data_IF_994744185559
#
_entry.id   IF_994744185559
#
_cell.length_a   1.000
_cell.length_b   1.000
_cell.length_c   1.000
_cell.angle_alpha   90.00
_cell.angle_beta   90.00
_cell.angle_gamma   90.00
#
_symmetry.space_group_name_H-M   'P 1'
#
loop_
_entity.id
_entity.type
_entity.pdbx_description
1 polymer ?
#
# COMPACT_ATOMS: atom_id res chain seq x y z
N UNK A 1 28.65 -36.90 16.92
CA UNK A 1 29.00 -37.44 15.22
C UNK A 1 27.16 -36.83 14.74
N UNK A 2 27.19 -35.41 14.67
CA UNK A 2 26.14 -35.06 13.22
C UNK A 2 26.67 -34.19 12.84
N UNK A 3 27.53 -34.57 11.53
CA UNK A 3 27.98 -33.05 10.70
C UNK A 3 26.46 -32.69 9.56
N UNK A 4 26.85 -32.03 8.85
CA UNK A 4 26.14 -31.65 7.51
C UNK A 4 24.67 -31.13 7.78
N UNK A 5 24.60 -29.78 7.07
CA UNK A 5 24.16 -29.22 6.01
C UNK A 5 24.61 -27.91 6.07
N UNK A 6 25.67 -28.14 5.15
CA UNK A 6 26.80 -26.79 4.31
C UNK A 6 25.34 -26.10 3.81
N UNK A 7 24.31 -24.99 3.91
CA UNK A 7 23.37 -23.97 3.41
C UNK A 7 24.17 -23.45 2.55
N UNK A 8 23.53 -23.32 1.35
CA UNK A 8 24.24 -22.37 0.13
C UNK A 8 24.39 -20.84 0.02
N UNK A 9 25.36 -20.42 -0.40
CA UNK A 9 25.45 -18.80 -0.67
C UNK A 9 24.53 -18.24 -1.21
N UNK A 10 24.25 -17.38 -0.35
CA UNK A 10 22.69 -16.93 -0.85
C UNK A 10 23.29 -16.22 -2.18
N UNK A 11 22.68 -16.01 -3.09
CA UNK A 11 22.76 -15.78 -4.45
C UNK A 11 22.21 -13.82 -3.75
N UNK A 12 23.51 -13.27 -4.81
CA UNK A 12 23.63 -11.94 -4.15
C UNK A 12 22.48 -10.99 -4.68
N UNK A 13 21.25 -12.00 -5.34
CA UNK A 13 20.84 -11.14 -6.52
C UNK A 13 18.97 -11.85 -5.88
N UNK A 14 18.74 -11.90 -4.67
CA UNK A 14 17.46 -12.86 -4.30
C UNK A 14 16.46 -11.80 -4.58
N UNK A 15 15.50 -12.06 -5.50
CA UNK A 15 14.10 -10.82 -5.96
C UNK A 15 13.30 -10.52 -4.65
N UNK A 16 13.33 -11.06 -3.42
CA UNK A 16 12.89 -10.44 -2.51
C UNK A 16 13.63 -8.90 -1.62
N UNK A 17 14.98 -9.19 -2.51
CA UNK A 17 15.65 -8.23 -1.56
C UNK A 17 15.13 -6.36 -2.57
N UNK A 18 16.23 -5.31 -1.55
CA UNK A 18 15.68 -4.02 -2.02
C UNK A 18 16.07 -3.80 -3.60
N UNK A 19 15.43 -2.72 -3.97
CA UNK A 19 16.05 -1.88 -5.37
C UNK A 19 17.06 -0.69 -4.84
N UNK A 20 18.01 -0.29 -5.47
CA UNK A 20 19.66 0.58 -4.97
C UNK A 20 18.59 1.44 -6.12
N UNK A 21 18.58 2.49 -5.66
CA UNK A 21 18.13 3.95 -6.69
C UNK A 21 19.89 5.01 -5.95
N UNK A 22 20.37 4.76 -6.94
CA UNK A 22 21.47 5.88 -7.35
C UNK A 22 21.99 6.95 -7.92
N UNK A 23 21.85 8.33 -7.24
CA UNK A 23 21.97 9.24 -7.67
C UNK A 23 22.73 10.42 -7.27
N UNK A 24 23.06 11.48 -7.83
CA UNK A 24 23.64 12.21 -7.36
C UNK A 24 22.72 13.46 -6.45
N UNK A 25 22.94 13.50 -4.94
CA UNK A 25 22.55 14.24 -3.83
C UNK A 25 22.02 15.96 -4.29
N UNK A 26 22.60 16.50 -5.10
CA UNK A 26 22.76 17.90 -4.84
C UNK A 26 20.86 18.13 -5.72
N UNK A 27 20.98 17.21 -6.55
CA UNK A 27 20.03 17.91 -7.50
C UNK A 27 18.73 16.57 -8.43
N UNK A 28 19.42 15.03 -7.33
CA UNK A 28 18.50 14.01 -7.71
C UNK A 28 17.16 13.49 -6.90
N UNK A 29 17.73 14.80 -5.36
CA UNK A 29 17.28 14.03 -4.19
C UNK A 29 15.52 13.81 -4.14
N UNK A 30 15.29 15.20 -5.01
CA UNK A 30 13.52 14.68 -4.78
C UNK A 30 12.60 14.13 -5.99
N UNK A 31 13.58 13.88 -7.17
CA UNK A 31 12.91 12.86 -7.81
C UNK A 31 12.97 11.36 -7.37
N UNK A 32 14.53 11.06 -7.13
CA UNK A 32 14.63 9.89 -5.67
C UNK A 32 13.72 9.71 -4.83
N UNK A 33 13.54 10.42 -4.41
CA UNK A 33 12.08 10.68 -2.66
C UNK A 33 10.72 10.36 -3.39
N UNK A 34 10.30 11.06 -4.69
CA UNK A 34 9.15 10.64 -5.11
C UNK A 34 9.17 8.89 -5.34
N UNK A 35 10.24 8.74 -6.55
CA UNK A 35 10.14 7.17 -6.86
C UNK A 35 10.22 6.09 -5.45
N UNK A 36 11.26 6.85 -4.93
CA UNK A 36 11.77 5.40 -3.40
C UNK A 36 9.70 5.29 -2.56
N UNK A 37 8.87 6.54 -3.09
CA UNK A 37 7.82 6.12 -2.04
C UNK A 37 6.40 5.60 -3.05
N UNK A 38 6.96 5.75 -4.08
CA UNK A 38 6.18 4.81 -5.08
C UNK A 38 6.28 3.62 -5.07
N UNK A 39 7.70 3.47 -4.81
CA UNK A 39 8.27 1.72 -5.12
C UNK A 39 7.56 1.21 -3.93
N UNK A 40 7.75 1.91 -2.66
CA UNK A 40 7.44 1.84 -0.93
C UNK A 40 5.99 1.09 -1.07
N UNK A 41 4.63 2.09 -1.58
CA UNK A 41 3.77 2.45 -1.87
C UNK A 41 3.05 0.65 -3.01
N UNK A 42 3.85 0.37 -3.96
CA UNK A 42 3.67 -0.88 -4.82
C UNK A 42 4.59 -2.14 -4.18
N UNK A 43 5.35 -1.88 -2.90
CA UNK A 43 5.38 -3.37 -2.04
C UNK A 43 7.04 -3.81 -2.26
N UNK A 44 7.51 -2.97 -3.14
CA UNK A 44 9.22 -2.83 -3.61
C UNK A 44 9.85 -2.25 -1.92
N UNK A 45 10.53 -2.89 -1.43
CA UNK A 45 11.51 -2.32 -0.67
C UNK A 45 12.58 -1.41 -1.46
N UNK A 46 12.71 -0.44 -0.99
CA UNK A 46 13.88 0.57 -1.36
C UNK A 46 15.06 0.44 -0.38
N UNK A 47 16.39 0.77 -0.93
CA UNK A 47 17.43 1.05 -0.28
C UNK A 47 17.76 2.43 -0.26
N UNK A 48 17.84 3.20 0.68
CA UNK A 48 18.23 4.85 -0.09
C UNK A 48 19.64 5.75 1.13
N UNK A 49 20.66 5.97 0.41
CA UNK A 49 21.46 6.45 1.18
C UNK A 49 21.47 7.46 2.53
N UNK A 50 20.46 8.30 2.61
CA UNK A 50 19.96 8.99 3.66
C UNK A 50 19.45 8.72 4.96
N UNK A 51 18.62 7.61 5.00
CA UNK A 51 17.60 7.37 6.21
C UNK A 51 18.30 5.80 6.48
N UNK A 52 18.88 5.45 6.10
CA UNK A 52 19.24 3.90 5.97
C UNK A 52 20.27 3.30 6.82
N UNK A 53 21.44 4.55 7.31
CA UNK A 53 22.65 4.02 7.71
C UNK A 53 23.01 4.96 8.36
N UNK A 54 23.90 5.08 9.76
CA UNK A 54 24.77 5.67 10.59
C UNK A 54 25.86 6.65 10.16
N UNK A 55 25.98 7.79 9.95
CA UNK A 55 27.17 8.54 9.29
C UNK A 55 28.46 7.56 9.12
N UNK A 56 28.92 7.44 8.01
CA UNK A 56 30.15 6.94 6.85
C UNK A 56 30.37 7.35 5.59
N UNK A 57 31.54 6.98 4.93
CA UNK A 57 31.30 7.22 3.86
C UNK A 57 30.62 6.46 2.73
N UNK A 58 30.52 6.97 1.29
CA UNK A 58 29.54 6.43 0.39
C UNK A 58 29.86 5.27 -0.25
N UNK A 59 31.26 4.89 -0.26
CA UNK A 59 31.98 4.03 -1.22
C UNK A 59 31.66 2.66 0.04
N UNK A 60 32.06 2.86 1.14
CA UNK A 60 31.68 1.72 2.10
C UNK A 60 29.64 1.25 1.71
N UNK A 61 29.11 2.35 1.81
CA UNK A 61 27.72 2.16 1.53
C UNK A 61 27.00 0.80 0.35
N UNK A 62 27.21 1.46 -0.42
CA UNK A 62 26.96 0.84 -1.56
C UNK A 62 27.76 -1.00 -1.67
N UNK A 63 29.07 -0.93 -1.21
CA UNK A 63 29.57 -2.54 -0.73
C UNK A 63 28.54 -2.85 -0.08
N UNK A 64 28.31 -2.39 1.40
CA UNK A 64 27.57 -2.78 2.38
C UNK A 64 25.95 -3.34 1.68
N UNK A 65 25.27 -2.60 0.77
CA UNK A 65 24.05 -3.06 -0.28
C UNK A 65 24.58 -4.52 -0.60
N UNK A 66 24.95 -4.04 -1.46
CA UNK A 66 25.57 -5.44 -2.29
C UNK A 66 25.86 -6.72 -1.67
N UNK A 67 27.32 -6.57 -0.53
CA UNK A 67 26.63 -7.66 0.75
C UNK A 67 25.78 -7.97 1.18
N UNK A 68 24.33 -7.03 1.46
CA UNK A 68 23.29 -7.73 2.13
C UNK A 68 22.29 -8.07 0.58
N UNK A 69 22.87 -8.21 -0.27
CA UNK A 69 21.77 -8.59 -1.66
C UNK A 69 20.78 -7.07 -2.15
N UNK A 70 21.26 -7.25 -3.16
CA UNK A 70 19.85 -6.53 -4.11
C UNK A 70 19.37 -7.24 -4.98
N UNK A 71 17.54 -6.97 -5.08
CA UNK A 71 16.97 -7.33 -6.47
C UNK A 71 16.98 -6.60 -7.54
N UNK A 72 17.62 -5.48 -7.87
CA UNK A 72 17.92 -4.24 -8.74
C UNK A 72 18.52 -2.86 -8.65
N UNK A 73 18.45 -2.36 -9.24
CA UNK A 73 18.92 -0.57 -9.19
C UNK A 73 18.41 -0.09 -10.06
N UNK A 74 18.19 1.54 -9.36
CA UNK A 74 17.90 2.53 -10.96
C UNK A 74 18.53 3.77 -10.62
N UNK A 75 19.16 3.77 -11.45
CA UNK A 75 20.32 4.95 -11.75
C UNK A 75 18.94 6.27 -12.24
N UNK A 76 19.35 7.58 -11.63
CA UNK A 76 18.46 8.67 -11.63
C UNK A 76 19.75 9.59 -12.08
N UNK A 77 19.45 9.79 -13.78
CA UNK A 77 19.83 10.92 -14.33
C UNK A 77 19.58 12.16 -14.59
N UNK A 78 20.21 13.22 -13.99
CA UNK A 78 20.05 14.38 -14.09
C UNK A 78 21.30 15.33 -14.97
N UNK A 79 20.95 16.13 -15.81
CA UNK A 79 22.17 17.29 -16.48
C UNK A 79 23.69 16.77 -15.49
N UNK A 80 23.20 17.18 -14.73
CA UNK A 80 24.63 17.19 -13.59
C UNK A 80 25.44 16.19 -13.19
N UNK A 81 24.61 15.28 -13.21
CA UNK A 81 25.29 13.76 -12.99
C UNK A 81 26.79 13.24 -13.07
N UNK A 82 27.07 13.94 -14.29
CA UNK A 82 27.98 14.20 -14.83
C UNK A 82 28.82 14.41 -14.07
N UNK A 83 29.27 15.65 -12.68
CA UNK A 83 29.90 16.08 -11.41
C UNK A 83 29.56 15.28 -10.30
N UNK A 84 29.21 13.48 -10.39
CA UNK A 84 28.99 13.34 -9.43
C UNK A 84 30.00 11.65 -9.83
N UNK A 85 31.53 11.53 -9.39
CA UNK A 85 32.12 10.49 -9.57
C UNK A 85 31.87 9.16 -8.55
N UNK A 86 31.55 9.56 -7.69
CA UNK A 86 31.23 8.18 -6.82
C UNK A 86 29.80 7.35 -7.58
N UNK A 87 28.37 8.16 -8.46
CA UNK A 87 27.85 7.69 -9.53
C UNK A 87 28.91 7.05 -10.70
N UNK A 88 29.71 7.48 -11.24
CA UNK A 88 30.14 7.55 -12.58
C UNK A 88 30.94 6.15 -12.55
N UNK A 89 32.00 6.16 -11.16
CA UNK A 89 32.90 5.68 -11.30
C UNK A 89 32.55 4.23 -10.40
N UNK A 90 31.87 4.38 -9.42
CA UNK A 90 31.64 3.15 -8.31
C UNK A 90 30.19 2.76 -8.45
N UNK A 91 29.10 3.06 -8.16
CA UNK A 91 27.99 2.84 -8.61
C UNK A 91 27.39 2.49 -9.83
N UNK A 92 27.14 3.15 -10.90
CA UNK A 92 27.04 2.85 -12.03
C UNK A 92 27.27 1.80 -12.62
N UNK A 93 29.01 1.37 -12.60
CA UNK A 93 29.32 0.33 -13.34
C UNK A 93 29.10 -1.15 -12.47
N UNK A 94 28.98 -1.02 -11.48
CA UNK A 94 28.86 -1.82 -10.06
C UNK A 94 26.90 -2.68 -10.65
N UNK A 95 26.70 -1.94 -10.59
CA UNK A 95 24.75 -1.92 -11.07
C UNK A 95 24.54 -2.49 -12.05
N UNK A 96 25.54 -1.82 -13.32
CA UNK A 96 25.03 -2.77 -14.63
C UNK A 96 26.53 -4.00 -14.60
N UNK A 97 27.14 -4.28 -14.23
CA UNK A 97 28.17 -5.48 -13.98
C UNK A 97 26.93 -6.39 -13.25
N UNK A 98 26.27 -6.04 -12.44
CA UNK A 98 24.84 -7.11 -11.91
C UNK A 98 23.93 -7.21 -12.82
N UNK A 99 23.31 -6.52 -13.67
CA UNK A 99 22.22 -6.83 -14.50
C UNK A 99 22.99 -7.39 -15.36
N UNK A 100 24.48 -7.30 -15.85
CA UNK A 100 24.80 -8.10 -16.81
C UNK A 100 24.97 -9.84 -16.40
N UNK A 101 25.67 -9.71 -15.31
CA UNK A 101 25.89 -11.09 -14.57
C UNK A 101 24.20 -11.61 -14.04
N UNK A 102 23.34 -11.49 -14.01
CA UNK A 102 22.58 -12.09 -13.39
C UNK A 102 20.81 -11.50 -13.76
N UNK A 103 20.18 -12.76 -14.68
CA UNK A 103 18.76 -12.12 -14.76
C UNK A 103 17.53 -11.82 -13.97
N UNK A 104 17.83 -12.14 -12.64
CA UNK A 104 17.08 -12.02 -11.90
C UNK A 104 17.31 -10.39 -11.56
N UNK A 105 18.27 -9.65 -11.70
CA UNK A 105 18.45 -8.00 -11.19
C UNK A 105 17.69 -7.15 -12.27
N UNK A 106 16.89 -6.54 -11.78
CA UNK A 106 16.69 -5.79 -12.89
C UNK A 106 17.07 -3.92 -12.57
N UNK A 107 17.37 -3.79 -13.73
CA UNK A 107 17.84 -2.12 -13.80
C UNK A 107 16.91 -1.13 -15.08
N UNK A 108 16.94 -0.52 -14.14
CA UNK A 108 16.48 0.68 -14.62
C UNK A 108 16.48 1.80 -14.92
N UNK A 109 16.45 2.88 -15.35
CA UNK A 109 16.66 4.43 -15.41
C UNK A 109 15.31 5.43 -15.67
N UNK A 110 15.98 6.35 -14.31
CA UNK A 110 14.63 7.43 -14.25
C UNK A 110 15.27 8.92 -15.04
N UNK A 111 15.07 9.08 -16.26
CA UNK A 111 15.74 9.96 -17.24
C UNK A 111 15.84 11.64 -17.33
N UNK A 112 16.20 12.64 -16.69
CA UNK A 112 15.79 14.18 -16.38
C UNK A 112 15.96 14.60 -17.90
N UNK A 113 16.60 13.99 -18.53
CA UNK A 113 17.57 14.62 -19.55
C UNK A 113 16.46 14.42 -20.84
N UNK A 114 16.08 15.64 -21.54
CA UNK A 114 15.34 15.81 -22.75
C UNK A 114 16.31 16.49 -23.76
N UNK A 115 16.40 15.41 -24.92
CA UNK A 115 16.87 15.78 -26.56
C UNK A 115 15.95 17.00 -27.02
N UNK A 116 15.03 17.25 -26.90
CA UNK A 116 13.69 18.26 -27.28
C UNK A 116 12.82 18.34 -26.21
N UNK A 117 12.12 19.37 -25.98
CA UNK A 117 11.12 19.36 -24.97
C UNK A 117 9.95 18.40 -24.76
N UNK A 118 9.88 17.18 -24.23
CA UNK A 118 9.03 16.27 -23.87
C UNK A 118 9.71 15.27 -24.42
N UNK A 119 10.55 15.11 -25.49
CA UNK A 119 11.49 13.94 -25.72
C UNK A 119 12.75 13.56 -24.94
N UNK A 120 12.92 12.23 -24.16
CA UNK A 120 13.97 11.87 -23.58
C UNK A 120 15.06 11.66 -24.56
N UNK A 121 16.40 11.77 -23.64
CA UNK A 121 17.70 11.78 -24.45
C UNK A 121 17.91 10.69 -24.11
N UNK A 122 17.93 9.52 -24.74
CA UNK A 122 18.40 7.68 -24.71
C UNK A 122 19.83 7.38 -24.40
N UNK A 123 20.45 9.03 -25.27
CA UNK A 123 22.10 8.47 -25.09
C UNK A 123 22.78 9.07 -24.26
N UNK A 124 22.00 10.01 -23.32
CA UNK A 124 22.39 10.89 -22.47
C UNK A 124 23.14 10.24 -21.19
N UNK A 125 22.36 8.80 -20.46
CA UNK A 125 23.07 8.38 -19.53
C UNK A 125 24.18 7.64 -19.97
N UNK A 126 24.80 7.31 -21.47
CA UNK A 126 25.71 6.68 -21.08
C UNK A 126 27.00 7.84 -21.48
N UNK A 127 26.67 8.86 -22.08
CA UNK A 127 27.50 9.84 -22.30
C UNK A 127 27.81 10.61 -21.17
N UNK A 128 26.99 11.04 -20.07
CA UNK A 128 26.77 11.58 -18.81
C UNK A 128 27.55 10.94 -17.71
N UNK A 129 27.53 9.71 -18.10
CA UNK A 129 28.89 8.46 -16.62
C UNK A 129 29.60 8.10 -17.49
N UNK A 130 30.50 9.01 -18.62
CA UNK A 130 31.23 8.26 -19.52
C UNK A 130 31.68 7.03 -19.74
N UNK A 131 30.26 6.45 -19.95
CA UNK A 131 30.22 4.61 -20.43
C UNK A 131 30.45 4.38 -21.70
N UNK A 132 30.85 3.52 -22.08
CA UNK A 132 31.07 3.60 -23.59
C UNK A 132 29.31 3.50 -24.49
N UNK A 133 29.17 4.16 -25.57
CA UNK A 133 28.50 4.49 -26.35
C UNK A 133 27.25 3.04 -26.26
N UNK A 134 26.47 2.87 -25.88
CA UNK A 134 25.10 1.89 -26.00
C UNK A 134 25.02 0.59 -24.84
N UNK A 135 26.36 1.04 -23.99
CA UNK A 135 26.50 0.37 -22.95
C UNK A 135 24.67 0.36 -22.16
N UNK A 136 24.02 1.11 -21.63
CA UNK A 136 22.48 1.25 -21.62
C UNK A 136 21.60 1.34 -22.62
N UNK A 137 21.92 0.93 -23.63
CA UNK A 137 20.94 0.74 -24.64
C UNK A 137 19.58 -0.42 -24.50
N UNK A 138 19.66 -1.75 -23.81
CA UNK A 138 18.58 -2.36 -23.54
C UNK A 138 18.17 -1.94 -22.23
N UNK A 139 18.19 -1.05 -21.38
CA UNK A 139 18.01 -0.66 -20.12
C UNK A 139 16.55 0.35 -20.32
N UNK A 140 15.30 -0.17 -19.43
CA UNK A 140 14.72 0.75 -19.76
C UNK A 140 14.88 1.97 -18.97
N UNK A 141 14.02 2.72 -20.03
CA UNK A 141 14.33 4.66 -19.49
C UNK A 141 13.08 5.44 -19.71
N UNK A 142 12.63 5.80 -18.73
CA UNK A 142 11.12 6.65 -18.48
C UNK A 142 11.84 8.10 -18.02
N UNK A 143 10.56 8.97 -18.30
CA UNK A 143 10.84 10.30 -17.33
C UNK A 143 10.61 10.15 -16.57
N UNK A 144 11.57 11.35 -15.34
CA UNK A 144 11.52 11.35 -13.80
C UNK A 144 10.32 12.45 -13.54
N UNK A 145 9.43 12.46 -14.09
CA UNK A 145 7.72 12.92 -13.99
C UNK A 145 6.90 11.78 -13.62
N UNK A 146 6.05 12.12 -12.64
CA UNK A 146 5.15 11.06 -11.86
C UNK A 146 4.63 9.63 -12.73
N UNK A 147 4.22 9.91 -13.97
CA UNK A 147 3.64 9.31 -15.07
C UNK A 147 4.76 8.05 -15.48
N UNK A 148 6.07 8.71 -15.88
CA UNK A 148 7.09 8.09 -15.48
C UNK A 148 7.37 6.86 -14.96
N UNK A 149 7.41 7.67 -13.63
CA UNK A 149 8.10 6.81 -12.34
C UNK A 149 6.89 5.56 -12.00
N UNK A 150 5.92 6.05 -12.70
CA UNK A 150 4.94 5.13 -12.18
C UNK A 150 5.36 3.97 -13.27
N UNK A 151 5.54 4.02 -14.43
CA UNK A 151 6.27 3.24 -15.63
C UNK A 151 7.11 2.47 -14.79
N UNK A 152 8.10 2.91 -14.25
CA UNK A 152 9.73 2.38 -13.62
C UNK A 152 8.97 1.40 -12.44
N UNK A 153 8.09 1.32 -11.52
CA UNK A 153 7.92 1.33 -10.57
C UNK A 153 7.11 0.10 -10.98
N UNK A 154 6.20 0.05 -11.45
CA UNK A 154 5.20 -1.35 -12.16
C UNK A 154 6.08 -2.28 -12.99
N UNK A 155 7.03 -1.68 -13.87
CA UNK A 155 8.21 -2.87 -14.51
C UNK A 155 8.83 -3.54 -14.00
N UNK A 156 9.69 -2.88 -12.54
CA UNK A 156 10.29 -3.21 -11.14
C UNK A 156 9.64 -4.37 -10.78
N UNK A 157 8.01 -4.16 -10.38
CA UNK A 157 7.45 -4.92 -9.66
C UNK A 157 6.79 -6.27 -10.55
N UNK A 158 6.37 -6.22 -12.09
CA UNK A 158 6.34 -7.11 -12.38
C UNK A 158 7.43 -8.34 -12.34
N UNK A 159 8.99 -7.64 -13.34
CA UNK A 159 9.74 -8.73 -12.89
C UNK A 159 10.38 -8.83 -11.54
N UNK A 160 10.69 -8.41 -10.43
CA UNK A 160 10.39 -9.06 -9.32
C UNK A 160 9.47 -10.43 -9.30
N UNK A 161 8.14 -10.33 -9.43
CA UNK A 161 7.11 -11.08 -9.30
C UNK A 161 7.50 -12.28 -9.93
N UNK A 162 8.21 -11.86 -11.02
CA UNK A 162 8.17 -13.15 -12.06
C UNK A 162 9.09 -14.29 -11.83
N UNK A 163 10.08 -13.67 -10.74
CA UNK A 163 11.16 -14.36 -10.31
C UNK A 163 11.13 -14.94 -9.32
N UNK A 164 9.45 -14.50 -8.67
CA UNK A 164 9.30 -15.04 -7.25
C UNK A 164 8.11 -16.64 -7.34
N UNK A 165 7.52 -16.75 -8.65
CA UNK A 165 6.57 -17.73 -9.36
C UNK A 165 7.15 -18.99 -8.77
N UNK A 166 8.52 -19.65 -8.79
CA UNK A 166 8.68 -20.98 -8.11
C UNK A 166 8.29 -20.97 -6.94
N UNK A 167 9.03 -19.64 -5.71
CA UNK A 167 9.14 -19.64 -4.28
C UNK A 167 7.54 -19.67 -3.83
N UNK A 168 6.57 -19.15 -4.74
CA UNK A 168 5.28 -19.29 -4.21
C UNK A 168 4.69 -20.43 -4.49
N UNK A 169 4.68 -21.08 -5.43
CA UNK A 169 4.48 -22.53 -6.12
C UNK A 169 4.57 -23.13 -4.80
N UNK A 170 5.88 -23.13 -4.56
CA UNK A 170 6.55 -24.32 -3.43
C UNK A 170 6.01 -24.20 -1.96
N UNK A 171 5.80 -22.67 -2.17
CA UNK A 171 4.83 -22.30 -0.32
C UNK A 171 3.26 -22.00 -0.76
N UNK A 172 2.66 -23.72 -1.18
CA UNK A 172 1.21 -23.81 -1.49
C UNK A 172 0.63 -22.93 -1.96
N UNK A 173 1.06 -21.89 -2.77
CA UNK A 173 0.95 -20.92 -3.73
C UNK A 173 0.46 -19.83 -2.96
N UNK A 174 0.85 -20.01 -1.67
CA UNK A 174 0.94 -18.55 -1.38
C UNK A 174 1.51 -17.18 -1.07
N UNK A 175 1.03 -16.35 -1.48
CA UNK A 175 2.26 -14.76 -1.59
C UNK A 175 2.42 -14.07 0.04
N UNK A 176 3.10 -13.42 0.35
CA UNK A 176 2.96 -12.98 1.65
C UNK A 176 3.07 -11.25 0.98
N UNK A 177 2.18 -10.70 2.06
CA UNK A 177 2.19 -9.30 1.79
C UNK A 177 2.47 -8.37 3.13
N UNK A 178 3.32 -7.82 3.74
CA UNK A 178 3.55 -6.75 4.77
C UNK A 178 2.82 -5.72 4.91
N UNK A 179 2.50 -4.97 5.25
CA UNK A 179 1.97 -3.55 5.49
C UNK A 179 2.30 -3.19 6.80
N UNK A 180 2.69 -1.81 6.00
CA UNK A 180 2.99 -0.59 7.25
C UNK A 180 2.76 0.57 6.98
N UNK A 181 1.95 1.23 7.82
CA UNK A 181 1.00 2.78 7.62
C UNK A 181 1.54 4.09 8.70
N UNK A 182 2.39 3.32 9.61
CA UNK A 182 2.21 4.12 10.63
C UNK A 182 4.02 4.58 11.23
N UNK A 183 4.68 2.95 11.29
CA UNK A 183 6.39 3.46 10.86
C UNK A 183 6.83 4.38 10.19
N UNK A 184 7.98 4.70 10.28
CA UNK A 184 9.09 5.12 9.30
C UNK A 184 9.59 4.01 8.73
N UNK A 185 9.63 3.86 7.14
CA UNK A 185 10.29 2.77 7.11
C UNK A 185 11.46 2.84 7.22
N UNK A 186 12.47 2.02 7.75
CA UNK A 186 14.08 1.49 7.99
C UNK A 186 14.28 0.55 6.96
N UNK A 187 15.27 0.31 6.10
CA UNK A 187 15.65 -0.65 5.97
C UNK A 187 15.69 -1.97 6.59
N UNK A 188 15.49 -2.16 7.58
CA UNK A 188 15.47 -2.99 8.60
C UNK A 188 13.96 -3.48 8.67
N UNK A 189 13.00 -3.11 8.24
CA UNK A 189 11.71 -3.20 8.06
C UNK A 189 11.54 -3.87 7.07
N UNK A 190 12.25 -4.80 6.46
CA UNK A 190 12.10 -5.50 5.38
C UNK A 190 11.67 -6.89 6.28
N UNK A 191 10.71 -6.94 5.69
CA UNK A 191 10.07 -9.32 6.44
C UNK A 191 10.72 -10.33 5.16
N UNK A 192 11.26 -9.84 4.17
CA UNK A 192 11.51 -10.97 3.39
C UNK A 192 10.34 -11.85 2.62
N UNK A 193 9.42 -11.29 2.65
CA UNK A 193 8.17 -11.60 1.97
C UNK A 193 8.01 -10.54 0.64
N UNK A 194 7.11 -11.51 -0.34
CA UNK A 194 7.16 -10.90 -1.50
C UNK A 194 7.00 -9.74 -1.80
N UNK A 195 5.89 -8.67 -1.13
CA UNK A 195 5.92 -7.60 -0.85
C UNK A 195 5.43 -7.22 0.15
N UNK A 196 6.18 -5.62 0.33
CA UNK A 196 6.68 -5.28 1.42
C UNK A 196 5.90 -3.70 0.98
N UNK A 197 4.78 -3.48 1.36
CA UNK A 197 3.94 -2.53 1.00
C UNK A 197 3.92 -1.29 2.17
N UNK A 198 4.38 0.03 2.01
CA UNK A 198 4.94 1.32 3.03
C UNK A 198 4.28 2.37 2.97
N UNK A 199 3.42 2.93 3.59
CA UNK A 199 2.61 4.26 3.19
C UNK A 199 3.88 5.31 3.89
N UNK A 200 3.81 6.46 3.49
CA UNK A 200 4.32 7.66 3.85
C UNK A 200 3.80 8.03 5.54
N UNK A 201 4.63 7.86 6.50
CA UNK A 201 4.68 8.05 8.17
C UNK A 201 3.97 9.61 7.86
N UNK A 202 2.83 9.90 8.81
CA UNK A 202 2.06 11.02 8.92
C UNK A 202 3.11 12.10 10.11
N UNK A 203 2.76 13.18 9.48
CA UNK A 203 3.34 14.07 10.74
C UNK A 203 2.31 14.53 11.70
N UNK A 204 0.93 13.94 11.75
CA UNK A 204 -0.75 13.73 12.18
C UNK A 204 -0.08 12.26 13.08
N UNK A 205 -0.30 12.17 14.40
CA UNK A 205 -0.74 11.12 15.37
C UNK A 205 -1.41 10.07 14.78
N UNK A 206 -2.59 10.61 14.55
CA UNK A 206 -3.67 9.62 14.56
C UNK A 206 -3.94 9.24 12.64
N UNK A 207 -3.69 9.90 11.96
CA UNK A 207 -4.49 10.15 10.47
C UNK A 207 -3.24 9.64 9.53
N UNK A 208 -3.35 8.73 8.45
CA UNK A 208 -2.66 8.43 6.95
C UNK A 208 -1.95 9.60 6.66
N UNK A 209 -0.74 10.03 6.41
CA UNK A 209 0.17 10.78 5.31
C UNK A 209 -0.95 11.33 4.18
N UNK A 210 -1.41 12.14 3.76
CA UNK A 210 -2.02 12.50 2.39
C UNK A 210 -1.41 12.17 1.35
N UNK A 211 -0.06 12.71 1.50
CA UNK A 211 0.88 12.22 0.50
C UNK A 211 1.11 10.51 0.41
N UNK A 212 1.34 10.30 1.90
CA UNK A 212 1.32 8.96 1.23
C UNK A 212 0.28 7.95 0.83
N UNK A 213 -1.05 8.30 1.21
CA UNK A 213 -2.32 7.84 0.37
C UNK A 213 -2.33 8.09 -1.16
N UNK A 214 -1.90 9.18 -1.82
CA UNK A 214 -1.72 9.43 -2.51
C UNK A 214 -0.80 8.83 -3.72
N UNK A 215 -0.02 8.14 -2.54
CA UNK A 215 1.07 7.41 -3.80
C UNK A 215 0.91 6.02 -3.59
N UNK A 216 -0.40 5.17 -2.25
CA UNK A 216 -0.95 4.24 -2.34
C UNK A 216 -1.78 4.45 -3.68
N UNK A 217 -2.51 5.32 -3.49
CA UNK A 217 -3.55 5.42 -4.76
C UNK A 217 -3.26 5.17 -5.91
N UNK A 218 -2.11 5.75 -6.38
CA UNK A 218 -1.81 5.71 -8.18
C UNK A 218 -0.89 3.86 -8.05
N UNK A 219 -0.50 3.25 -7.11
CA UNK A 219 -0.21 2.01 -7.02
C UNK A 219 -1.21 0.79 -6.89
N UNK A 220 -1.98 0.65 -6.21
CA UNK A 220 -2.63 0.09 -5.48
C UNK A 220 -2.99 -0.60 -6.54
N UNK A 221 -3.49 0.01 -7.81
CA UNK A 221 -4.30 -0.57 -9.13
C UNK A 221 -3.41 -1.76 -9.05
N UNK A 222 -2.26 -2.11 -9.21
CA UNK A 222 -1.11 -2.72 -9.65
C UNK A 222 -1.30 -4.62 -8.47
N UNK A 223 -1.91 -4.50 -7.05
CA UNK A 223 -1.79 -5.45 -6.51
C UNK A 223 -2.00 -6.71 -7.26
N UNK A 224 -4.09 -6.34 -7.40
CA UNK A 224 -4.53 -7.68 -7.81
C UNK A 224 -3.70 -8.31 -9.05
N UNK A 225 -3.55 -7.49 -10.18
CA UNK A 225 -2.37 -7.99 -10.81
C UNK A 225 -0.92 -8.77 -10.51
N UNK A 226 -0.40 -8.44 -9.29
CA UNK A 226 0.67 -8.66 -8.85
C UNK A 226 0.65 -10.02 -8.16
N UNK A 227 -0.13 -10.34 -7.78
CA UNK A 227 -0.64 -11.54 -7.15
C UNK A 227 -1.28 -12.71 -8.01
N UNK A 228 -1.96 -12.31 -9.32
CA UNK A 228 -1.95 -13.29 -10.47
C UNK A 228 -1.13 -13.74 -10.97
N UNK A 229 0.19 -12.63 -10.98
CA UNK A 229 0.99 -13.11 -11.77
C UNK A 229 2.04 -13.86 -11.29
N UNK A 230 2.38 -14.63 -10.11
CA UNK A 230 3.11 -15.13 -8.90
C UNK A 230 2.41 -16.59 -9.09
N UNK A 231 1.31 -16.87 -9.88
CA UNK A 231 0.06 -17.73 -9.53
C UNK A 231 -0.24 -18.26 -8.34
N UNK A 232 -0.25 -17.47 -7.57
CA UNK A 232 -0.66 -17.43 -5.61
C UNK A 232 -2.53 -17.73 -5.71
N UNK A 233 -2.60 -18.92 -5.21
CA UNK A 233 -4.33 -19.09 -4.92
C UNK A 233 -4.47 -18.45 -3.69
N UNK A 234 -3.32 -18.04 -2.63
CA UNK A 234 -3.62 -17.81 -1.01
C UNK A 234 -3.02 -16.06 -1.16
N UNK A 235 -3.91 -15.35 -0.81
CA UNK A 235 -2.65 -14.39 -0.30
C UNK A 235 -2.69 -14.12 1.42
N UNK A 236 -1.88 -14.02 2.38
CA UNK A 236 -1.63 -13.79 3.50
C UNK A 236 -0.70 -12.37 3.89
N UNK A 237 -1.72 -11.25 4.41
CA UNK A 237 -1.21 -9.84 4.91
C UNK A 237 -0.59 -9.63 6.64
N UNK A 238 0.66 -9.11 6.82
CA UNK A 238 1.40 -9.35 7.74
C UNK A 238 1.04 -8.00 7.79
N UNK A 239 1.39 -7.17 9.62
CA UNK A 239 1.84 -6.04 10.21
C UNK A 239 0.30 -5.46 10.14
N UNK A 240 0.67 -4.08 10.00
CA UNK A 240 -0.73 -3.29 10.68
C UNK A 240 -1.00 -1.70 9.76
N UNK A 241 -1.99 -1.41 9.26
CA UNK A 241 -2.52 -0.30 8.60
C UNK A 241 -3.69 0.44 9.13
N UNK A 242 -3.68 2.04 8.91
CA UNK A 242 -4.70 2.79 9.39
C UNK A 242 -6.06 2.25 8.19
N UNK A 243 -7.16 1.91 8.96
CA UNK A 243 -8.72 1.17 8.97
C UNK A 243 -9.12 1.31 7.36
N UNK A 244 -8.82 2.67 7.02
CA UNK A 244 -9.17 3.22 5.74
C UNK A 244 -8.32 2.52 5.11
N UNK A 245 -6.67 2.47 4.84
CA UNK A 245 -5.88 1.54 4.15
C UNK A 245 -6.33 0.25 4.25
N UNK A 246 -6.61 -0.87 4.88
CA UNK A 246 -7.19 -1.84 5.68
C UNK A 246 -7.77 -2.44 4.65
N UNK A 247 -9.04 -1.54 4.37
CA UNK A 247 -10.11 -1.72 3.69
C UNK A 247 -9.83 -1.81 2.05
N UNK A 248 -9.21 -0.70 1.97
CA UNK A 248 -8.87 -0.55 0.33
C UNK A 248 -8.02 -1.58 -0.05
N UNK A 249 -7.15 -1.69 0.62
CA UNK A 249 -5.83 -3.33 0.21
C UNK A 249 -7.04 -4.18 0.16
N UNK A 250 -7.84 -4.89 1.10
CA UNK A 250 -9.11 -5.81 1.08
C UNK A 250 -9.68 -5.62 -0.38
N UNK A 251 -10.43 -3.96 -0.76
CA UNK A 251 -11.32 -3.93 -2.15
C UNK A 251 -10.28 -4.37 -3.16
N UNK A 252 -9.03 -3.70 -2.94
CA UNK A 252 -7.88 -4.07 -3.99
C UNK A 252 -7.69 -5.73 -4.33
N UNK A 253 -8.07 -6.17 -3.47
CA UNK A 253 -7.87 -7.98 -4.00
C UNK A 253 -9.86 -8.99 -3.21
N UNK A 254 -10.16 -8.40 -4.73
CA UNK A 254 -11.98 -9.21 -4.13
C UNK A 254 -11.91 -10.46 -4.63
N UNK A 255 -12.99 -10.67 -3.46
CA UNK A 255 -13.02 -12.14 -3.76
C UNK A 255 -13.20 -13.37 -5.14
N UNK A 256 -13.82 -12.45 -6.04
CA UNK A 256 -13.89 -12.92 -7.37
C UNK A 256 -12.79 -13.08 -8.02
N UNK A 257 -11.63 -13.11 -7.89
CA UNK A 257 -10.37 -12.44 -8.54
C UNK A 257 -9.14 -13.60 -7.80
N UNK A 258 -9.43 -13.25 -6.34
CA UNK A 258 -8.20 -13.88 -5.69
C UNK A 258 -8.75 -14.75 -4.77
N UNK A 259 -8.07 -16.15 -4.90
CA UNK A 259 -9.28 -17.14 -4.06
C UNK A 259 -8.86 -17.27 -2.49
N UNK A 260 -8.02 -17.28 -1.54
CA UNK A 260 -8.35 -17.22 0.05
C UNK A 260 -7.49 -16.36 0.33
N UNK A 261 -7.86 -15.00 1.11
CA UNK A 261 -7.26 -13.88 2.00
C UNK A 261 -7.13 -14.64 3.83
N UNK A 262 -5.84 -14.30 3.95
CA UNK A 262 -5.63 -14.40 5.44
C UNK A 262 -4.66 -13.44 5.65
N UNK A 263 -4.87 -13.07 6.90
CA UNK A 263 -4.83 -11.90 7.42
C UNK A 263 -4.01 -12.34 9.04
N UNK A 264 -2.71 -11.65 9.28
CA UNK A 264 -2.16 -12.25 10.77
C UNK A 264 -2.00 -10.92 11.27
N UNK A 265 -2.93 -10.79 12.65
CA UNK A 265 -2.74 -9.27 13.70
C UNK A 265 -1.69 -9.28 14.71
N UNK A 266 -1.22 -8.40 15.76
CA UNK A 266 -0.53 -8.10 15.85
C UNK A 266 -0.18 -9.30 17.37
N UNK A 267 -1.41 -10.00 17.32
CA UNK A 267 -1.51 -11.22 18.49
C UNK A 267 -1.02 -12.49 17.87
N UNK A 268 -0.26 -12.38 16.16
CA UNK A 268 0.27 -13.80 15.88
C UNK A 268 -1.35 -14.86 15.44
N UNK A 269 -2.62 -13.76 15.59
CA UNK A 269 -3.56 -14.40 15.52
C UNK A 269 -3.74 -14.73 13.96
N UNK A 270 -4.64 -15.62 13.29
CA UNK A 270 -4.81 -15.65 11.56
C UNK A 270 -6.28 -15.34 11.53
N UNK A 271 -6.55 -14.47 10.68
CA UNK A 271 -8.19 -14.09 10.43
C UNK A 271 -7.92 -14.66 9.13
N UNK A 272 -9.69 -15.20 8.84
CA UNK A 272 -9.32 -16.08 7.59
C UNK A 272 -10.66 -15.54 6.38
N UNK A 273 -11.31 -15.26 5.50
CA UNK A 273 -12.02 -14.94 4.28
C UNK A 273 -11.67 -16.09 3.32
N UNK A 274 -12.88 -17.15 3.14
CA UNK A 274 -12.95 -17.97 1.79
C UNK A 274 -13.00 -17.17 1.05
N UNK A 275 -13.94 -18.21 -0.71
CA UNK A 275 -14.31 -16.89 -1.56
C UNK A 275 -15.50 -16.33 -2.12
N UNK A 276 -16.17 -17.05 -0.95
CA UNK A 276 -17.72 -16.66 -0.45
C UNK A 276 -18.11 -16.31 0.58
N UNK A 277 -19.44 -15.12 0.28
CA UNK A 277 -19.58 -14.73 1.91
C UNK A 277 -20.75 -15.83 1.97
N UNK A 278 -20.40 -16.56 3.49
CA UNK A 278 -21.27 -17.29 3.92
C UNK A 278 -22.04 -16.88 5.10
N UNK A 279 -24.00 -16.72 4.93
CA UNK A 279 -24.96 -16.28 5.65
C UNK A 279 -24.68 -17.23 6.79
N UNK A 280 -24.58 -17.08 8.29
CA UNK A 280 -25.20 -17.76 9.00
C UNK A 280 -26.70 -17.86 9.43
N UNK A 281 -26.49 -19.01 9.89
CA UNK A 281 -28.62 -19.10 10.94
C UNK A 281 -28.38 -17.92 12.20
N UNK A 282 -27.29 -18.17 12.99
CA UNK A 282 -27.17 -17.35 14.13
C UNK A 282 -26.21 -15.89 13.39
N UNK A 283 -27.07 -14.68 14.13
CA UNK A 283 -26.25 -13.29 13.39
C UNK A 283 -25.15 -13.21 14.89
N UNK A 284 -24.28 -12.90 13.88
CA UNK A 284 -22.77 -12.26 14.62
C UNK A 284 -22.73 -10.94 15.09
N UNK A 285 -23.75 -9.80 14.40
CA UNK A 285 -24.08 -8.90 14.53
C UNK A 285 -25.03 -8.06 14.99
N UNK A 286 -25.27 -7.06 15.89
CA UNK A 286 -26.84 -6.96 15.69
C UNK A 286 -26.78 -5.21 15.64
N UNK A 287 -27.81 -4.66 15.54
CA UNK A 287 -27.89 -3.29 14.94
C UNK A 287 -28.40 -2.70 16.35
N UNK A 288 -27.60 -1.85 16.69
CA UNK A 288 -27.61 -1.11 18.13
C UNK A 288 -28.70 -0.59 18.10
N UNK A 289 -28.33 0.62 16.54
CA UNK A 289 -29.35 1.69 16.65
C UNK A 289 -29.26 2.20 14.90
N UNK A 290 -30.61 2.72 14.60
CA UNK A 290 -30.25 2.88 12.90
C UNK A 290 -32.10 4.06 12.99
N UNK A 291 -31.58 5.22 11.50
CA UNK A 291 -32.60 5.35 10.98
C UNK A 291 -32.94 6.04 9.67
N UNK A 292 -34.10 6.28 9.43
CA UNK A 292 -34.06 6.20 8.20
C UNK A 292 -35.01 7.81 8.13
N UNK A 293 -34.53 8.28 7.09
CA UNK A 293 -35.23 9.84 6.57
C UNK A 293 -36.03 9.86 5.03
N UNK A 294 -37.21 10.05 5.15
CA UNK A 294 -37.63 9.76 4.08
C UNK A 294 -37.79 11.08 2.98
N UNK A 295 -36.79 12.24 3.53
CA UNK A 295 -36.53 13.66 2.38
C UNK A 295 -35.73 13.29 1.08
N UNK A 296 -36.24 13.21 0.27
CA UNK A 296 -35.89 13.24 -1.03
C UNK A 296 -34.65 14.03 -1.34
N UNK A 297 -33.44 13.73 -1.52
CA UNK A 297 -32.28 14.32 -1.86
C UNK A 297 -31.77 14.25 -3.20
N UNK A 298 -31.38 15.73 -3.78
CA UNK A 298 -30.85 15.88 -5.26
C UNK A 298 -29.42 15.05 -5.42
N UNK A 299 -29.08 14.10 -5.78
CA UNK A 299 -28.12 13.75 -6.47
C UNK A 299 -27.72 12.54 -5.87
N UNK A 300 -27.00 11.92 -5.47
CA UNK A 300 -26.66 10.59 -5.53
C UNK A 300 -26.85 10.56 -3.90
N UNK A 301 -27.85 9.67 -3.30
CA UNK A 301 -27.68 9.30 -1.75
C UNK A 301 -26.45 9.27 -1.28
N UNK A 302 -26.81 9.37 0.49
CA UNK A 302 -25.59 8.89 1.12
C UNK A 302 -25.89 8.55 2.37
N UNK A 303 -25.41 7.22 2.84
CA UNK A 303 -25.71 6.75 4.31
C UNK A 303 -24.85 6.73 4.67
N UNK A 304 -24.54 6.36 6.06
CA UNK A 304 -23.76 5.90 7.15
C UNK A 304 -23.64 4.83 7.73
N UNK A 305 -22.68 4.13 8.07
CA UNK A 305 -22.62 3.05 8.92
C UNK A 305 -21.61 3.13 9.71
N UNK A 306 -21.69 2.80 11.03
CA UNK A 306 -20.83 2.85 12.27
C UNK A 306 -20.24 1.26 12.62
N UNK A 307 -19.61 0.68 12.13
CA UNK A 307 -19.34 -0.82 12.39
C UNK A 307 -18.07 -0.57 13.76
N UNK A 308 -18.72 -0.97 14.97
CA UNK A 308 -18.11 -1.06 15.93
C UNK A 308 -18.11 -2.29 16.64
N UNK A 309 -17.22 -2.98 16.57
CA UNK A 309 -16.56 -4.12 17.10
C UNK A 309 -15.18 -4.67 18.30
N UNK A 310 -14.79 -3.77 19.01
CA UNK A 310 -14.36 -3.25 19.90
C UNK A 310 -14.79 -3.35 21.36
N UNK A 311 -14.28 -3.67 22.03
CA UNK A 311 -15.09 -3.93 23.66
C UNK A 311 -14.93 -2.22 24.45
N UNK A 312 -16.00 -2.38 24.91
CA UNK A 312 -16.07 -1.35 25.45
C UNK A 312 -17.28 0.09 24.83
N UNK A 313 -18.17 0.53 24.69
CA UNK A 313 -18.87 1.11 24.07
C UNK A 313 -18.22 2.74 23.95
N UNK A 314 -18.19 3.24 22.79
CA UNK A 314 -17.31 4.47 22.12
C UNK A 314 -17.84 5.25 21.05
N UNK A 315 -19.72 6.07 21.54
CA UNK A 315 -20.04 6.24 20.67
C UNK A 315 -19.67 7.91 20.13
N UNK A 316 -18.91 8.67 21.04
CA UNK A 316 -19.48 10.04 21.04
C UNK A 316 -18.50 10.61 19.53
N UNK A 317 -17.25 10.21 18.96
CA UNK A 317 -17.18 10.38 17.67
C UNK A 317 -18.65 9.84 16.47
N UNK A 318 -19.17 9.12 16.88
CA UNK A 318 -19.83 8.57 15.52
C UNK A 318 -21.59 9.76 15.91
N UNK A 319 -21.61 9.80 16.76
CA UNK A 319 -22.86 10.95 17.72
C UNK A 319 -22.17 12.48 17.07
N UNK A 320 -21.04 12.89 16.96
CA UNK A 320 -20.63 13.97 16.21
C UNK A 320 -21.02 13.85 14.99
N UNK A 321 -20.12 12.51 14.31
CA UNK A 321 -20.60 12.95 12.90
C UNK A 321 -21.94 13.17 12.49
N UNK A 322 -23.13 12.44 12.95
CA UNK A 322 -24.35 12.72 12.64
C UNK A 322 -24.66 13.57 12.72
N UNK A 323 -24.13 14.70 14.19
CA UNK A 323 -24.52 16.07 14.26
C UNK A 323 -24.11 16.86 13.00
N UNK A 324 -22.88 16.85 12.34
CA UNK A 324 -22.19 17.39 11.64
C UNK A 324 -23.17 17.18 10.95
N UNK A 325 -23.41 15.93 9.94
CA UNK A 325 -23.15 15.38 8.92
C UNK A 325 -24.86 14.83 8.82
N UNK A 326 -25.46 14.67 9.25
CA UNK A 326 -26.59 14.03 9.71
C UNK A 326 -28.09 14.42 8.57
N UNK A 327 -28.05 15.82 8.82
CA UNK A 327 -28.68 16.26 7.65
C UNK A 327 -28.17 15.93 6.09
N UNK A 328 -26.77 15.36 5.55
CA UNK A 328 -26.88 15.09 4.65
C UNK A 328 -27.43 13.39 4.26
N UNK A 329 -27.55 12.82 5.04
CA UNK A 329 -27.63 11.30 5.52
C UNK A 329 -28.90 11.09 5.32
N UNK A 330 -29.63 10.09 4.33
CA UNK A 330 -30.38 9.91 3.92
C UNK A 330 -31.05 8.25 4.95
N UNK A 331 -29.97 7.86 5.10
CA UNK A 331 -29.95 6.52 6.45
C UNK A 331 -28.53 6.46 7.08
N UNK A 332 -29.05 5.98 8.21
CA UNK A 332 -27.51 5.22 9.18
C UNK A 332 -27.92 4.28 9.79
N UNK A 333 -27.16 3.09 9.89
CA UNK A 333 -27.36 2.20 10.75
C UNK A 333 -25.83 2.05 11.96
N UNK A 334 -26.44 1.61 12.95
CA UNK A 334 -24.83 1.13 14.19
C UNK A 334 -24.72 -0.19 14.35
N UNK A 335 -24.19 -0.62 13.67
CA UNK A 335 -23.66 -2.36 14.23
C UNK A 335 -22.77 -2.56 14.97
N UNK A 336 -23.15 -3.45 15.87
CA UNK A 336 -22.18 -3.83 17.28
C UNK A 336 -21.97 -5.71 16.73
N UNK A 337 -20.95 -5.82 17.69
CA UNK A 337 -20.68 -7.46 18.14
C UNK A 337 -21.69 -7.53 18.77
N UNK A 338 -22.52 -8.99 18.55
CA UNK A 338 -23.63 -9.21 19.36
C UNK A 338 -23.05 -10.07 20.76
N UNK A 339 -21.60 -10.43 20.49
CA UNK A 339 -21.45 -10.98 21.92
C UNK A 339 -20.67 -10.29 22.97
N UNK A 340 -20.17 -10.30 23.68
CA UNK A 340 -19.76 -10.03 25.03
C UNK A 340 -18.23 -10.06 25.11
N UNK A 341 -17.88 -10.97 24.87
CA UNK A 341 -15.83 -11.26 24.07
C UNK A 341 -15.45 -10.38 23.51
N UNK A 342 -14.15 -10.56 23.17
CA UNK A 342 -13.11 -10.23 22.15
C UNK A 342 -13.55 -11.44 20.71
N UNK A 343 -13.58 -9.87 19.59
CA UNK A 343 -13.70 -11.17 18.62
C UNK A 343 -12.76 -12.70 18.46
N UNK A 344 -13.53 -13.49 17.96
CA UNK A 344 -12.90 -14.91 17.63
C UNK A 344 -11.95 -14.83 16.38
N UNK A 345 -10.65 -14.99 16.20
CA UNK A 345 -10.54 -14.95 14.42
C UNK A 345 -10.89 -16.26 13.64
N UNK A 346 -11.88 -16.75 14.46
CA UNK A 346 -12.64 -18.20 13.34
C UNK A 346 -13.45 -17.43 12.83
N UNK A 347 -14.48 -16.68 13.69
CA UNK A 347 -15.37 -16.09 13.23
C UNK A 347 -14.94 -14.87 11.88
N UNK A 348 -14.03 -14.39 11.54
CA UNK A 348 -13.79 -13.16 11.05
C UNK A 348 -14.37 -13.24 9.96
N UNK A 349 -14.39 -14.55 8.94
CA UNK A 349 -15.11 -14.53 7.47
C UNK A 349 -16.33 -14.40 7.42
N UNK A 350 -17.40 -14.71 8.77
CA UNK A 350 -18.80 -14.89 9.00
C UNK A 350 -18.94 -13.13 9.36
N UNK A 351 -18.19 -12.80 10.15
CA UNK A 351 -18.21 -11.29 10.84
C UNK A 351 -18.01 -10.42 9.67
N UNK A 352 -17.08 -10.41 8.85
CA UNK A 352 -17.29 -9.91 7.70
C UNK A 352 -18.10 -9.90 6.24
N UNK A 353 -18.80 -11.05 6.34
CA UNK A 353 -19.64 -11.86 5.37
C UNK A 353 -21.00 -10.68 5.86
N UNK A 354 -21.41 -10.60 7.18
CA UNK A 354 -22.64 -9.89 7.89
C UNK A 354 -22.28 -8.99 7.47
N UNK A 355 -21.28 -7.77 7.65
CA UNK A 355 -21.25 -6.77 8.02
C UNK A 355 -21.12 -5.99 5.92
N UNK A 356 -20.37 -7.10 5.38
CA UNK A 356 -20.46 -7.00 3.74
C UNK A 356 -22.46 -6.60 3.64
N UNK A 357 -22.98 -8.10 3.89
CA UNK A 357 -24.75 -8.19 3.58
C UNK A 357 -25.01 -6.71 3.97
N UNK A 358 -25.26 -6.53 4.87
CA UNK A 358 -25.63 -5.12 5.97
C UNK A 358 -25.45 -4.15 5.13
N UNK A 359 -24.10 -3.40 4.75
CA UNK A 359 -23.86 -2.13 3.98
C UNK A 359 -24.60 -2.37 2.85
N UNK A 360 -24.22 -3.48 1.79
CA UNK A 360 -25.23 -3.65 0.51
C UNK A 360 -26.71 -3.23 0.55
N UNK A 361 -27.34 -3.86 1.42
CA UNK A 361 -28.74 -4.04 2.21
C UNK A 361 -28.80 -2.01 2.40
N UNK A 362 -28.05 -1.63 3.07
CA UNK A 362 -28.44 -0.06 3.09
C UNK A 362 -28.12 0.91 2.27
N UNK A 363 -26.99 0.25 1.53
CA UNK A 363 -26.40 0.97 0.21
C UNK A 363 -27.87 1.06 -0.75
N UNK A 364 -28.43 -0.48 -1.24
CA UNK A 364 -29.09 -0.60 -2.06
C UNK A 364 -30.43 -0.52 -1.82
N UNK A 365 -31.11 -0.61 -0.63
CA UNK A 365 -32.33 0.08 -0.16
C UNK A 365 -32.92 1.91 -0.13
N UNK A 366 -31.71 2.54 -0.32
CA UNK A 366 -31.40 4.18 0.01
C UNK A 366 -30.90 3.94 -1.94
N UNK A 367 -31.51 3.42 -2.83
CA UNK A 367 -30.82 3.72 -4.32
C UNK A 367 -29.54 4.05 -4.92
N UNK A 368 -28.98 2.83 -3.84
CA UNK A 368 -27.43 2.57 -4.34
C UNK A 368 -26.72 3.45 -4.08
N UNK A 369 -26.97 4.17 -2.69
CA UNK A 369 -26.32 5.16 -2.12
C UNK A 369 -24.68 4.92 -1.35
N UNK A 370 -24.23 6.59 -1.76
CA UNK A 370 -22.85 6.16 -1.28
C UNK A 370 -22.45 5.67 0.47
N UNK A 371 -21.93 4.88 0.34
CA UNK A 371 -21.65 4.51 2.07
C UNK A 371 -20.42 5.73 2.75
N UNK A 372 -20.65 6.28 4.07
CA UNK A 372 -19.87 6.85 4.73
C UNK A 372 -19.72 5.68 6.00
N UNK A 373 -18.20 5.20 5.62
CA UNK A 373 -18.14 3.43 6.36
C UNK A 373 -17.07 4.64 7.40
N UNK A 374 -17.49 4.36 8.92
CA UNK A 374 -16.88 4.31 9.91
C UNK A 374 -16.29 3.07 11.20
N UNK A 375 -15.39 2.58 10.42
CA UNK A 375 -14.71 1.16 11.07
C UNK A 375 -14.11 1.69 12.76
N UNK A 376 -14.51 0.50 13.61
CA UNK A 376 -13.66 0.65 15.16
C UNK A 376 -13.53 -1.21 15.07
N UNK A 377 -12.92 -1.03 14.41
CA UNK A 377 -12.92 -3.14 14.11
C UNK A 377 -11.21 -3.31 14.05
N UNK A 378 -10.50 -4.42 14.90
CA UNK A 378 -9.27 -5.19 14.34
C UNK A 378 -8.99 -4.58 12.57
N UNK A 379 -7.83 -4.45 12.14
CA UNK A 379 -7.47 -4.28 10.94
C UNK A 379 -7.73 -5.63 10.06
N UNK A 380 -7.29 -6.62 10.38
CA UNK A 380 -7.62 -7.89 9.63
C UNK A 380 -9.47 -7.65 9.48
N UNK A 381 -10.42 -7.51 10.00
CA UNK A 381 -11.74 -7.43 9.72
C UNK A 381 -11.85 -6.33 8.61
N UNK A 382 -11.38 -5.21 8.87
CA UNK A 382 -11.45 -4.07 7.77
C UNK A 382 -11.01 -4.65 6.04
N UNK A 383 -9.76 -5.57 6.13
CA UNK A 383 -9.34 -5.85 5.13
C UNK A 383 -10.75 -6.38 4.51
N UNK A 384 -11.15 -7.83 5.29
CA UNK A 384 -11.62 -8.72 4.91
C UNK A 384 -13.27 -8.46 4.32
N UNK A 385 -13.26 -7.05 5.14
CA UNK A 385 -14.64 -6.95 4.69
C UNK A 385 -14.37 -5.93 3.50
N UNK A 386 -13.55 -5.13 3.13
CA UNK A 386 -13.02 -4.48 1.71
C UNK A 386 -13.38 -5.60 0.45
N UNK A 387 -12.25 -6.83 1.00
CA UNK A 387 -12.57 -7.31 0.09
C UNK A 387 -14.02 -8.07 -0.87
N UNK A 388 -14.71 -8.39 0.25
CA UNK A 388 -16.56 -8.59 -0.35
C UNK A 388 -17.09 -7.44 -1.16
N UNK A 389 -16.50 -6.17 -0.85
CA UNK A 389 -17.43 -4.95 -1.03
C UNK A 389 -17.45 -4.76 -2.83
N UNK A 390 -17.32 -5.55 -3.92
CA UNK A 390 -17.20 -5.34 -4.99
C UNK A 390 -18.82 -4.57 -5.39
N UNK A 391 -18.83 -3.63 -5.83
CA UNK A 391 -19.79 -2.37 -6.45
C UNK A 391 -20.64 -1.66 -5.58
N UNK A 392 -19.83 -1.70 -4.36
CA UNK A 392 -20.67 -0.28 -3.31
C UNK A 392 -19.48 0.87 -3.52
N UNK A 393 -20.16 2.23 -3.36
CA UNK A 393 -18.96 3.14 -3.36
C UNK A 393 -19.24 4.12 -1.45
N UNK A 394 -17.79 4.07 -1.52
CA UNK A 394 -17.14 4.39 -0.21
C UNK A 394 -16.82 6.01 0.46
N UNK A 395 -17.03 6.85 1.09
CA UNK A 395 -16.27 7.37 1.67
C UNK A 395 -15.92 6.86 3.00
N UNK A 396 -14.35 6.34 3.21
CA UNK A 396 -13.67 5.88 4.66
C UNK A 396 -13.00 6.72 5.31
N UNK A 397 -13.48 6.87 7.08
CA UNK A 397 -13.10 7.40 7.91
C UNK A 397 -11.92 7.05 8.61
N UNK A 398 -11.17 7.70 9.07
CA UNK A 398 -10.29 7.27 10.30
C UNK A 398 -10.36 8.42 11.87
N UNK A 399 -10.34 7.53 12.96
CA UNK A 399 -10.50 8.11 14.02
C UNK A 399 -9.83 9.30 14.42
N UNK A 400 -9.97 10.10 14.93
CA UNK A 400 -8.81 11.62 15.71
C UNK A 400 -9.60 11.84 16.69
N UNK A 401 -8.89 12.01 17.42
CA UNK A 401 -8.78 12.63 19.20
C UNK A 401 -8.06 14.00 19.07
N UNK A 402 -6.97 13.98 17.98
CA UNK A 402 -6.57 15.29 18.23
C UNK A 402 -7.42 16.53 18.60
N UNK A 403 -6.77 16.99 19.46
CA UNK A 403 -7.35 18.63 20.14
C UNK A 403 -7.75 19.60 18.80
N UNK A 404 -8.86 20.08 18.89
CA UNK A 404 -8.99 21.19 17.78
C UNK A 404 -8.20 22.27 17.84
N UNK A 405 -7.75 22.42 16.43
CA UNK A 405 -6.83 23.82 15.89
C UNK A 405 -7.88 24.70 16.61
N UNK A 406 -9.16 24.98 16.22
CA UNK A 406 -10.21 25.78 16.02
C UNK A 406 -11.22 25.74 16.75
N UNK A 407 -12.16 25.83 17.61
CA UNK A 407 -13.35 25.47 18.67
C UNK A 407 -13.38 25.09 19.80
N UNK A 408 -14.57 24.52 20.31
CA UNK A 408 -14.07 24.46 22.04
C UNK A 408 -15.15 22.72 21.94
N UNK A 409 -14.93 21.94 20.53
CA UNK A 409 -15.35 20.63 20.87
C UNK A 409 -14.36 19.81 20.89
N UNK A 410 -13.99 19.04 21.95
CA UNK A 410 -12.92 17.83 21.93
C UNK A 410 -13.90 16.59 22.11
N UNK A 411 -14.33 16.33 21.74
CA UNK A 411 -14.86 15.28 21.66
C UNK A 411 -14.48 14.71 20.20
N UNK A 412 -13.59 13.18 19.93
CA UNK A 412 -13.17 12.62 19.04
C UNK A 412 -14.08 12.79 17.95
N UNK A 413 -13.60 12.60 17.04
CA UNK A 413 -14.10 12.65 15.56
C UNK A 413 -13.61 11.95 14.10
N UNK A 414 -14.44 11.27 13.48
CA UNK A 414 -14.21 10.72 12.59
C UNK A 414 -14.07 11.45 11.39
N UNK A 415 -12.51 11.28 10.64
CA UNK A 415 -11.93 12.27 9.32
C UNK A 415 -12.59 12.03 8.32
N UNK A 416 -13.00 12.21 6.98
CA UNK A 416 -12.91 11.31 5.61
C UNK A 416 -11.57 11.36 5.06
N UNK A 417 -11.14 9.63 5.27
CA UNK A 417 -9.78 9.88 4.64
C UNK A 417 -9.51 9.67 3.34
N UNK A 418 -10.38 8.94 2.42
CA UNK A 418 -10.51 9.06 0.60
C UNK A 418 -11.83 8.33 0.53
N UNK A 419 -11.99 8.42 -0.56
CA UNK A 419 -13.60 7.71 -1.44
C UNK A 419 -12.82 6.43 -2.12
N UNK A 420 -13.32 5.65 -1.90
CA UNK A 420 -13.20 4.00 -2.39
C UNK A 420 -14.12 3.24 -3.08
N UNK A 421 -13.96 3.62 -4.84
CA UNK A 421 -14.71 2.19 -5.82
C UNK A 421 -13.98 1.13 -6.05
N UNK A 422 -14.63 0.21 -5.49
CA UNK A 422 -14.01 -1.13 -5.93
C UNK A 422 -14.56 -1.64 -7.63
N UNK A 423 -13.56 -2.14 -8.00
CA UNK A 423 -13.60 -2.53 -9.27
C UNK A 423 -13.34 -1.46 -10.51
N UNK A 424 -12.90 -0.31 -9.92
CA UNK A 424 -12.52 0.78 -10.72
C UNK A 424 -11.59 0.38 -11.68
N UNK A 425 -11.48 0.82 -13.12
CA UNK A 425 -10.45 0.72 -13.73
C UNK A 425 -9.10 1.54 -13.64
N UNK A 426 -9.69 2.56 -12.88
CA UNK A 426 -8.14 3.39 -12.49
C UNK A 426 -7.68 3.12 -11.19
N UNK A 427 -8.20 1.84 -10.63
CA UNK A 427 -7.73 1.64 -8.70
C UNK A 427 -9.30 1.58 -7.74
N UNK A 428 -8.84 1.09 -7.21
CA UNK A 428 -10.17 1.00 -5.97
C UNK A 428 -9.97 2.68 -5.23
N UNK A 429 -8.68 3.37 -5.19
CA UNK A 429 -9.00 4.29 -4.38
C UNK A 429 -9.17 5.83 -5.79
N UNK A 430 -10.38 6.06 -5.44
CA UNK A 430 -10.79 7.07 -6.51
C UNK A 430 -10.23 8.60 -6.08
N UNK A 431 -10.13 9.17 -4.86
CA UNK A 431 -9.96 9.80 -4.39
C UNK A 431 -9.35 10.21 -2.98
N UNK A 432 -8.47 11.14 -2.76
CA UNK A 432 -7.81 11.13 -1.55
C UNK A 432 -8.39 12.50 -0.44
N UNK A 433 -9.38 12.36 0.32
CA UNK A 433 -9.53 13.54 1.13
C UNK A 433 -8.83 13.97 2.08
N UNK A 434 -7.80 13.75 2.91
CA UNK A 434 -7.15 14.07 3.36
C UNK A 434 -6.28 15.49 3.10
N UNK A 435 -6.43 16.39 3.60
CA UNK A 435 -5.64 17.81 2.90
C UNK A 435 -4.23 17.86 3.57
N UNK A 436 -3.25 18.07 2.70
CA UNK A 436 -2.04 18.20 2.90
C UNK A 436 -1.60 19.39 3.95
N UNK A 437 -1.06 18.53 5.35
CA UNK A 437 -0.71 19.81 6.62
C UNK A 437 0.15 21.09 5.90
N UNK A 438 0.93 21.04 4.66
CA UNK A 438 1.30 22.69 3.68
C UNK A 438 0.08 23.51 3.76
N UNK A 439 0.05 24.06 5.01
CA UNK A 439 -0.26 25.57 4.92
C UNK A 439 -0.62 26.19 6.32
N UNK A 440 0.12 26.42 6.66
CA UNK A 440 0.46 27.40 7.40
C UNK A 440 2.20 28.44 7.13
#
# INVERSE_FOLDING_TARGET
>A
MHETANGAAASDTEPTNPVFISYRQSDGTAITTELAWLLRAAGIPVWRDRDDLPPGDTETRLQQAIADGLAGGVLTITPDIANSTVVREVEAPKLIALHEAHEEFALCIANAVEREPGKLDYDAPDRLLELKPKTLSGVDQHPVDRAGQLVLTKKLLWHRLTHQQARVASNNRTIHISIQTRNAPQVLDRTGHQLDMRVRPSSHERLPSPEGLRDLQDTIHLLPDAVTRTGAQTVHIHGGAHLSVAFAIGAALPSSRIGTLHVTDQRQQTWMSGTEAIVTTAPLLRVEEERTSDSAKTGRPAVALYLDLLPGRSDYAFIRHLEENGSFLTAWEHLTYAGERLLDPTDAGLIAAEAAARIRTLSNHNGNAQVHLLLRCPFPVAVLIGRLMNTIRFVLYEWDDSDPVVGDDYRARYVAAMRVRPSASSGVIEEVLLKSSTGA
#
